data_IF_352058297835
#
_entry.id   IF_352058297835
#
_cell.length_a   1.000
_cell.length_b   1.000
_cell.length_c   1.000
_cell.angle_alpha   90.00
_cell.angle_beta   90.00
_cell.angle_gamma   90.00
#
_symmetry.space_group_name_H-M   'P 1'
#
loop_
_entity.id
_entity.type
_entity.pdbx_description
1 polymer ?
#
# COMPACT_ATOMS: atom_id res chain seq x y z
N UNK A 1 14.89 18.22 -5.01
CA UNK A 1 15.41 17.09 -6.05
C UNK A 1 14.07 15.93 -5.43
N UNK A 2 12.92 15.82 -6.31
CA UNK A 2 11.92 14.87 -5.65
C UNK A 2 11.84 13.49 -5.73
N UNK A 3 11.63 12.80 -4.90
CA UNK A 3 11.47 11.66 -5.01
C UNK A 3 10.77 10.69 -5.79
N UNK A 4 11.39 9.51 -6.49
CA UNK A 4 10.21 9.04 -7.44
C UNK A 4 9.23 7.79 -6.42
N UNK A 5 8.47 7.96 -6.99
CA UNK A 5 7.15 7.45 -5.97
C UNK A 5 6.54 6.35 -6.91
N UNK A 6 6.33 4.91 -7.07
CA UNK A 6 5.41 3.95 -8.21
C UNK A 6 4.34 3.58 -6.39
N UNK A 7 3.33 3.34 -7.01
CA UNK A 7 1.97 3.29 -6.07
C UNK A 7 1.51 1.74 -6.65
N UNK A 8 1.24 0.86 -5.84
CA UNK A 8 0.49 -0.62 -6.31
C UNK A 8 -0.96 -0.40 -4.95
N UNK A 9 -1.73 -0.82 -6.27
CA UNK A 9 -3.15 -1.41 -5.44
C UNK A 9 -3.79 -2.09 -6.25
N UNK A 10 -4.85 -2.30 -5.68
CA UNK A 10 -5.91 -3.42 -6.21
C UNK A 10 -7.14 -3.19 -6.50
N UNK A 11 -7.65 -2.11 -6.14
CA UNK A 11 -9.03 -1.87 -5.87
C UNK A 11 -9.59 -0.24 -5.97
N UNK A 12 -10.44 0.30 -5.36
CA UNK A 12 -11.04 1.37 -4.81
C UNK A 12 -9.79 2.56 -4.98
N UNK A 13 -8.77 2.48 -4.87
CA UNK A 13 -7.61 3.62 -4.39
C UNK A 13 -7.75 4.56 -3.61
N UNK A 14 -8.40 4.45 -2.47
CA UNK A 14 -8.54 5.86 -1.47
C UNK A 14 -7.22 6.06 -0.78
N UNK A 15 -6.31 5.15 -0.36
CA UNK A 15 -5.57 5.28 -0.33
C UNK A 15 -4.31 6.21 -1.06
N UNK A 16 -3.84 5.21 -2.27
CA UNK A 16 -3.65 6.07 -3.56
C UNK A 16 -3.86 7.58 -3.73
N UNK A 17 -5.28 7.87 -3.31
CA UNK A 17 -5.93 9.33 -3.70
C UNK A 17 -5.30 10.30 -2.88
N UNK A 18 -5.23 9.85 -1.72
CA UNK A 18 -4.55 10.35 -0.57
C UNK A 18 -2.75 10.99 -0.54
N UNK A 19 -2.66 10.23 -1.20
CA UNK A 19 -0.92 10.13 -1.68
C UNK A 19 -1.05 11.20 -2.73
N UNK A 20 -1.91 11.00 -3.72
CA UNK A 20 -1.74 11.97 -5.36
C UNK A 20 -2.10 13.31 -4.75
N UNK A 21 -3.16 13.51 -3.60
CA UNK A 21 -3.57 14.78 -3.34
C UNK A 21 -2.61 15.38 -2.52
N UNK A 22 -1.73 15.01 -1.81
CA UNK A 22 -0.59 15.80 -0.61
C UNK A 22 0.46 16.32 -1.52
N UNK A 23 0.24 17.08 -2.04
CA UNK A 23 1.02 18.23 -2.97
C UNK A 23 1.86 18.70 -2.23
N UNK A 24 1.85 18.96 -0.99
CA UNK A 24 3.42 19.00 0.27
C UNK A 24 3.93 18.12 0.23
N UNK A 25 4.04 16.60 -0.19
CA UNK A 25 5.65 16.14 -0.35
C UNK A 25 6.32 16.22 -1.36
N UNK A 26 7.40 15.94 -1.04
CA UNK A 26 8.57 16.23 -2.26
C UNK A 26 8.86 15.15 -2.78
N UNK A 27 7.51 14.64 -3.72
CA UNK A 27 7.67 13.18 -4.21
C UNK A 27 6.94 13.32 -5.94
N UNK A 28 7.38 12.58 -6.69
CA UNK A 28 6.72 12.09 -8.12
C UNK A 28 6.35 11.05 -7.86
N UNK A 29 5.11 10.89 -8.44
CA UNK A 29 4.76 9.83 -8.76
C UNK A 29 4.16 9.65 -9.95
N UNK A 30 5.40 8.32 -10.46
CA UNK A 30 5.97 8.25 -11.59
C UNK A 30 4.96 7.07 -12.31
N UNK A 31 4.45 6.19 -11.39
CA UNK A 31 3.11 5.49 -11.69
C UNK A 31 2.63 5.20 -10.97
N UNK A 32 1.51 4.22 -11.16
CA UNK A 32 0.29 3.81 -10.66
C UNK A 32 0.34 2.11 -11.26
N UNK A 33 0.62 1.09 -10.36
CA UNK A 33 0.19 -0.21 -10.86
C UNK A 33 -0.75 -1.01 -10.11
N UNK A 34 -1.69 -1.26 -11.17
CA UNK A 34 -2.81 -2.43 -10.29
C UNK A 34 -2.84 -3.99 -10.93
N UNK A 35 -2.71 -5.01 -10.22
CA UNK A 35 -3.47 -6.11 -10.60
C UNK A 35 -4.80 -6.52 -11.58
N UNK A 36 -5.69 -5.44 -11.32
CA UNK A 36 -6.66 -5.61 -11.65
C UNK A 36 -7.08 -4.75 -12.63
N UNK A 37 -7.48 -4.88 -13.74
CA UNK A 37 -7.86 -3.75 -15.25
C UNK A 37 -8.57 -3.06 -15.12
N UNK A 38 -9.55 -3.60 -14.11
CA UNK A 38 -11.27 -3.08 -13.59
C UNK A 38 -10.81 -1.81 -12.56
N UNK A 39 -10.10 -2.35 -11.56
CA UNK A 39 -9.42 -1.30 -10.41
C UNK A 39 -9.61 0.29 -10.75
N UNK A 40 -10.68 0.74 -10.30
CA UNK A 40 -11.02 2.03 -9.58
C UNK A 40 -9.34 3.15 -9.51
N UNK A 41 -8.66 2.77 -8.83
CA UNK A 41 -7.35 3.29 -8.95
C UNK A 41 -6.34 3.78 -10.19
N UNK A 42 -6.99 3.06 -11.22
CA UNK A 42 -6.80 3.14 -12.47
C UNK A 42 -7.00 4.64 -13.33
N UNK A 43 -8.80 4.71 -12.87
CA UNK A 43 -9.01 5.87 -13.08
C UNK A 43 -8.84 6.99 -12.52
N UNK A 44 -8.06 6.81 -11.24
CA UNK A 44 -7.83 8.13 -10.02
C UNK A 44 -6.28 8.28 -10.60
N UNK A 45 -5.30 7.52 -10.85
CA UNK A 45 -4.12 8.01 -12.05
C UNK A 45 -4.60 8.54 -12.84
N UNK A 46 -4.93 8.23 -14.05
CA UNK A 46 -5.65 8.64 -15.43
C UNK A 46 -5.86 10.17 -15.29
N UNK A 47 -7.00 10.71 -14.09
CA UNK A 47 -7.52 12.05 -13.91
C UNK A 47 -6.44 12.84 -13.51
N UNK A 48 -5.42 12.38 -12.79
CA UNK A 48 -4.25 13.00 -11.90
C UNK A 48 -3.35 13.16 -12.90
N UNK A 49 -3.25 13.22 -14.47
CA UNK A 49 -2.19 12.65 -15.43
C UNK A 49 -0.87 11.75 -14.95
N UNK A 50 -1.34 11.12 -13.96
CA UNK A 50 -0.38 10.14 -13.74
C UNK A 50 -0.43 8.58 -14.90
N UNK A 51 0.66 8.11 -15.01
CA UNK A 51 1.18 6.92 -15.65
C UNK A 51 0.21 5.75 -15.24
N UNK A 52 -0.12 4.72 -15.66
CA UNK A 52 -0.93 3.60 -14.58
C UNK A 52 -0.84 2.44 -15.49
N UNK A 53 -0.32 1.09 -15.22
CA UNK A 53 -0.10 -0.15 -16.05
C UNK A 53 -0.99 -1.17 -14.97
N UNK A 54 -1.24 -1.90 -15.76
CA UNK A 54 -2.18 -3.25 -15.12
C UNK A 54 -0.78 -4.64 -15.51
N UNK A 55 -1.09 -5.00 -14.84
CA UNK A 55 0.09 -6.11 -14.26
C UNK A 55 -0.88 -7.82 -13.99
N UNK A 56 -1.97 -8.38 -14.35
CA UNK A 56 -2.81 -9.18 -14.13
C UNK A 56 -1.81 -10.48 -13.70
N UNK A 57 -2.28 -10.96 -12.88
CA UNK A 57 -1.74 -12.42 -12.19
C UNK A 57 -2.31 -13.52 -13.67
N UNK A 58 -1.34 -13.98 -14.50
CA UNK A 58 -2.03 -14.75 -15.07
C UNK A 58 -1.36 -16.31 -14.52
N UNK A 59 -1.37 -16.99 -15.91
CA UNK A 59 -0.85 -18.62 -15.64
C UNK A 59 0.13 -19.19 -14.40
N UNK A 60 0.92 -18.15 -15.17
CA UNK A 60 2.44 -18.55 -14.32
C UNK A 60 2.60 -17.14 -13.59
N UNK A 61 2.70 -17.66 -12.02
CA UNK A 61 3.11 -16.44 -11.00
C UNK A 61 4.75 -16.55 -11.50
N UNK A 62 5.52 -17.05 -12.17
CA UNK A 62 6.67 -16.82 -11.95
C UNK A 62 7.01 -15.71 -13.31
N UNK A 63 5.88 -15.66 -14.22
CA UNK A 63 5.99 -14.63 -15.40
C UNK A 63 5.24 -13.29 -14.76
N UNK A 64 4.76 -13.18 -14.28
CA UNK A 64 3.95 -12.28 -13.12
C UNK A 64 5.14 -11.76 -11.89
N UNK A 65 5.87 -12.65 -11.23
CA UNK A 65 7.02 -12.22 -10.44
C UNK A 65 8.17 -11.02 -11.33
N UNK A 66 8.37 -11.49 -12.64
CA UNK A 66 9.20 -10.62 -13.55
C UNK A 66 8.35 -9.60 -14.11
N UNK A 67 7.49 -9.27 -14.53
CA UNK A 67 7.01 -8.42 -15.09
C UNK A 67 6.67 -7.34 -14.19
N UNK A 68 6.36 -7.63 -12.70
CA UNK A 68 6.26 -6.61 -12.07
C UNK A 68 7.45 -5.93 -11.52
N UNK A 69 8.60 -6.29 -11.34
CA UNK A 69 9.85 -6.46 -11.41
C UNK A 69 10.62 -5.57 -12.28
N UNK A 70 10.31 -5.98 -13.39
CA UNK A 70 10.37 -5.19 -14.24
C UNK A 70 10.24 -4.19 -15.02
N UNK A 71 8.44 -3.94 -14.26
CA UNK A 71 7.99 -2.78 -14.45
C UNK A 71 8.05 -1.45 -14.02
N UNK A 72 8.07 -1.90 -12.57
CA UNK A 72 9.03 -1.11 -11.25
C UNK A 72 10.12 -0.21 -11.58
N UNK A 73 11.35 -1.21 -12.01
CA UNK A 73 12.24 -0.80 -12.35
C UNK A 73 12.88 -0.12 -13.30
N UNK A 74 11.72 -0.02 -14.56
CA UNK A 74 11.44 1.07 -15.48
C UNK A 74 11.75 2.56 -14.90
N UNK A 75 11.06 2.73 -14.03
CA UNK A 75 10.38 3.87 -13.42
C UNK A 75 11.48 4.64 -12.44
N UNK A 76 12.29 3.95 -12.57
CA UNK A 76 13.68 3.67 -11.35
C UNK A 76 13.14 4.62 -9.88
N UNK A 77 12.25 3.92 -9.42
CA UNK A 77 11.20 3.89 -7.86
C UNK A 77 12.28 4.30 -6.69
N UNK A 78 12.48 5.33 -6.04
CA UNK A 78 13.02 5.65 -5.00
C UNK A 78 12.30 4.79 -3.19
N UNK A 79 10.85 4.61 -3.68
CA UNK A 79 9.99 4.14 -3.12
C UNK A 79 9.14 3.15 -3.75
N UNK A 80 8.45 2.34 -3.27
CA UNK A 80 7.10 1.49 -3.84
C UNK A 80 6.28 1.17 -2.52
N UNK A 81 4.78 2.20 -2.90
CA UNK A 81 3.81 2.22 -1.72
C UNK A 81 3.21 1.05 -2.46
N UNK A 82 2.64 -0.20 -1.61
CA UNK A 82 1.77 -1.00 -1.40
C UNK A 82 0.36 -0.42 -0.47
N UNK A 83 -0.55 -0.01 -1.66
CA UNK A 83 -1.69 0.97 -0.98
C UNK A 83 -3.05 0.07 -1.13
N UNK A 84 -3.24 -0.99 -1.02
CA UNK A 84 -4.21 -1.98 -0.61
C UNK A 84 -4.06 -2.24 -2.24
N UNK A 85 -2.71 -3.11 -2.72
CA UNK A 85 -2.42 -4.43 -2.80
C UNK A 85 -2.54 -5.52 -3.00
N UNK A 86 -3.59 -6.26 -3.20
CA UNK A 86 -3.76 -7.79 -2.67
C UNK A 86 -2.93 -9.05 -3.31
N UNK A 87 -1.78 -8.63 -3.30
CA UNK A 87 -0.90 -9.68 -3.84
C UNK A 87 1.07 -9.40 -3.36
N UNK A 88 1.07 -10.84 -2.87
CA UNK A 88 2.11 -10.89 -2.24
C UNK A 88 3.74 -10.53 -3.25
N UNK A 89 4.28 -9.43 -2.71
CA UNK A 89 5.61 -9.18 -3.59
C UNK A 89 6.12 -10.37 -3.53
N UNK A 90 7.00 -10.88 -4.53
CA UNK A 90 8.43 -11.80 -4.56
C UNK A 90 9.43 -11.56 -3.57
N UNK A 91 10.72 -12.48 -3.04
CA UNK A 91 11.36 -11.89 -2.14
C UNK A 91 12.27 -10.65 -3.01
N UNK A 92 12.66 -11.08 -4.37
CA UNK A 92 13.52 -10.37 -5.40
C UNK A 92 12.75 -8.56 -5.28
N UNK A 93 11.93 -8.72 -5.25
CA UNK A 93 11.08 -7.25 -5.63
C UNK A 93 11.14 -6.35 -3.97
N UNK A 94 11.21 -6.96 -2.72
CA UNK A 94 11.48 -6.12 -1.84
C UNK A 94 13.06 -5.99 -1.55
N UNK A 95 13.61 -7.06 -1.88
CA UNK A 95 15.30 -6.67 -1.43
C UNK A 95 15.57 -5.92 -2.50
N UNK A 96 14.75 -5.46 -3.93
CA UNK A 96 15.24 -4.61 -5.37
C UNK A 96 14.68 -2.89 -4.65
N UNK A 97 13.66 -3.04 -3.83
CA UNK A 97 12.85 -1.71 -4.33
C UNK A 97 12.13 -1.47 -2.41
N UNK A 98 12.78 -0.20 -2.14
CA UNK A 98 12.39 -0.05 -0.77
C UNK A 98 10.56 0.05 -0.69
N UNK A 99 10.08 -1.03 0.40
CA UNK A 99 8.55 -1.08 0.02
C UNK A 99 8.37 -1.29 1.09
N UNK A 100 7.10 0.18 1.64
CA UNK A 100 5.98 -0.01 2.58
C UNK A 100 4.48 -0.46 1.98
N UNK A 101 4.01 -0.95 2.90
CA UNK A 101 2.75 -1.62 3.06
C UNK A 101 1.82 -0.92 4.12
N UNK A 102 0.46 -0.18 3.62
CA UNK A 102 -0.62 -0.17 5.15
C UNK A 102 -1.26 -1.29 5.57
N UNK A 103 -1.40 -1.72 6.26
CA UNK A 103 -2.01 -3.16 6.56
C UNK A 103 -3.41 -2.47 7.62
N UNK A 104 -4.73 -2.98 7.67
CA UNK A 104 -5.34 -2.59 8.73
C UNK A 104 -5.87 -3.22 9.76
N UNK A 105 -4.81 -3.61 10.69
CA UNK A 105 -4.87 -3.79 11.70
C UNK A 105 -3.60 -3.29 12.59
N UNK A 106 -3.48 -3.42 14.07
CA UNK A 106 -2.33 -3.33 14.85
C UNK A 106 -1.46 -4.58 14.25
N UNK A 107 -0.34 -4.69 13.57
CA UNK A 107 0.43 -5.86 13.68
C UNK A 107 1.26 -5.73 14.74
N UNK A 108 1.73 -6.70 15.32
CA UNK A 108 1.64 -8.26 14.69
C UNK A 108 0.58 -9.00 14.78
N UNK A 109 -0.61 -8.09 15.52
CA UNK A 109 -2.07 -8.93 15.55
C UNK A 109 -2.85 -8.69 13.90
N UNK A 110 -3.66 -9.76 13.75
CA UNK A 110 -4.59 -9.84 12.02
C UNK A 110 -3.40 -10.07 11.23
N UNK A 111 -2.35 -10.55 10.99
CA UNK A 111 -1.66 -10.38 9.33
C UNK A 111 -2.50 -11.14 8.00
N UNK A 112 -2.61 -10.89 7.04
CA UNK A 112 -2.76 -11.06 6.33
C UNK A 112 -4.53 -10.60 5.78
N UNK A 113 -4.59 -11.08 4.51
CA UNK A 113 -5.91 -10.52 3.96
C UNK A 113 -7.33 -10.35 4.18
N UNK A 114 -7.50 -10.59 5.50
CA UNK A 114 -8.45 -10.28 6.09
C UNK A 114 -8.70 -10.17 7.59
N UNK A 115 -7.95 -9.48 8.18
CA UNK A 115 -7.34 -8.39 9.10
C UNK A 115 -8.71 -7.56 10.06
N UNK A 116 -9.70 -7.28 9.45
CA UNK A 116 -10.51 -6.73 9.29
C UNK A 116 -11.70 -7.82 10.18
N UNK A 117 -11.51 -8.68 9.26
CA UNK A 117 -12.64 -10.11 9.50
C UNK A 117 -12.74 -10.47 11.01
N UNK A 118 -10.62 -10.62 10.85
CA UNK A 118 -10.36 -11.22 12.21
C UNK A 118 -10.25 -10.86 13.38
N UNK A 119 -9.92 -9.28 13.37
CA UNK A 119 -10.13 -8.52 14.63
C UNK A 119 -12.03 -8.66 14.99
N UNK A 120 -12.45 -8.79 14.21
CA UNK A 120 -13.95 -8.66 14.51
C UNK A 120 -14.32 -10.33 15.15
N UNK A 121 -14.30 -10.82 14.45
CA UNK A 121 -14.48 -12.34 15.12
C UNK A 121 -14.06 -12.86 16.40
N UNK A 122 -12.45 -11.71 16.87
CA UNK A 122 -11.87 -12.15 17.60
C UNK A 122 -12.45 -11.36 19.29
N UNK A 123 -13.22 -10.62 18.69
CA UNK A 123 -14.29 -9.41 19.55
C UNK A 123 -13.37 -8.09 20.25
N UNK A 124 -12.32 -7.75 19.74
CA UNK A 124 -11.33 -6.97 20.02
C UNK A 124 -12.06 -5.84 20.13
N UNK A 125 -12.23 -4.88 21.17
CA UNK A 125 -12.50 -3.28 21.35
C UNK A 125 -11.71 -2.56 20.64
N UNK A 126 -10.49 -2.56 20.04
CA UNK A 126 -9.94 -1.52 19.57
C UNK A 126 -8.88 -2.55 18.56
N UNK A 127 -8.64 -2.17 17.20
CA UNK A 127 -7.73 -2.63 16.28
C UNK A 127 -7.20 -0.91 15.81
N UNK A 128 -6.94 -1.33 14.37
CA UNK A 128 -6.14 -0.21 13.85
C UNK A 128 -5.71 -0.18 12.53
N UNK A 129 -4.85 0.59 11.97
CA UNK A 129 -4.04 0.46 10.86
C UNK A 129 -2.19 0.76 11.18
N UNK A 130 -0.89 -0.35 10.93
CA UNK A 130 -0.13 -0.17 10.46
C UNK A 130 0.39 0.15 9.04
N UNK A 131 1.33 0.89 9.55
CA UNK A 131 2.54 1.20 8.01
C UNK A 131 3.61 0.94 8.15
N UNK A 132 4.13 -0.33 7.49
CA UNK A 132 5.36 -1.03 7.70
C UNK A 132 6.09 -1.37 6.48
N UNK A 133 7.58 -1.46 6.58
CA UNK A 133 8.42 -2.33 5.65
C UNK A 133 8.05 -3.46 5.41
N UNK A 134 7.78 -3.54 3.94
CA UNK A 134 7.64 -5.02 3.50
C UNK A 134 8.65 -5.90 3.33
N UNK A 135 9.18 -7.03 4.08
CA UNK A 135 9.89 -7.74 3.95
C UNK A 135 10.09 -9.50 2.97
N UNK A 136 10.19 -10.59 2.65
CA UNK A 136 9.88 -11.64 2.95
C UNK A 136 8.92 -12.72 2.96
N UNK A 137 8.38 -12.38 4.54
CA UNK A 137 7.02 -12.62 4.90
C UNK A 137 6.06 -11.68 4.58
N UNK A 138 4.40 -11.91 5.27
CA UNK A 138 3.64 -11.11 5.16
C UNK A 138 3.11 -10.91 6.18
N UNK A 139 3.03 -9.60 6.55
CA UNK A 139 3.27 -8.42 7.38
C UNK A 139 3.91 -8.61 8.46
N UNK A 140 4.61 -9.21 8.36
CA UNK A 140 6.21 -9.45 9.23
C UNK A 140 7.30 -8.10 8.97
N UNK A 141 7.52 -7.44 8.49
CA UNK A 141 8.39 -6.33 7.91
C UNK A 141 8.41 -5.54 9.51
N UNK A 142 9.72 -4.39 9.23
CA UNK A 142 9.39 -3.32 10.39
C UNK A 142 8.29 -2.46 10.36
N UNK A 143 7.78 -2.60 11.69
CA UNK A 143 7.04 -1.15 11.97
C UNK A 143 7.21 0.49 11.92
N UNK A 144 6.89 1.18 10.61
CA UNK A 144 7.17 2.31 11.05
C UNK A 144 6.52 3.36 11.87
N UNK A 145 4.75 2.97 11.06
CA UNK A 145 3.90 4.40 11.87
C UNK A 145 3.00 2.69 12.59
N UNK A 146 1.53 3.27 13.47
CA UNK A 146 0.56 2.73 13.65
C UNK A 146 -0.76 3.80 14.57
N UNK A 147 -1.44 3.55 14.16
CA UNK A 147 -3.13 4.32 14.50
C UNK A 147 -3.80 3.45 14.97
N UNK A 148 -4.21 3.24 16.69
CA UNK A 148 -5.65 2.59 16.72
C UNK A 148 -6.70 3.13 16.41
N UNK A 149 -8.03 2.29 16.20
CA UNK A 149 -9.20 2.68 15.89
C UNK A 149 -10.42 1.93 16.84
N UNK A 150 -10.95 2.17 17.41
CA UNK A 150 -11.97 1.81 18.20
C UNK A 150 -13.39 1.14 17.21
N UNK A 151 -13.24 -0.32 17.95
CA UNK A 151 -14.36 -1.49 17.21
C UNK A 151 -15.51 -1.08 17.76
N UNK A 152 -16.37 -0.28 17.13
CA UNK A 152 -17.94 0.06 17.98
C UNK A 152 -18.85 -0.87 18.61
N UNK A 153 -20.12 -1.28 19.19
CA UNK A 153 -20.56 -2.18 19.23
C UNK A 153 -22.12 -2.25 17.45
N UNK A 154 -21.94 -3.58 17.16
CA UNK A 154 -22.65 -3.49 15.90
C UNK A 154 -22.16 -3.14 14.81
N UNK A 155 -20.25 -3.18 14.56
CA UNK A 155 -20.03 -2.92 13.11
C UNK A 155 -19.65 -4.43 12.62
N UNK A 156 -20.04 -4.16 11.25
CA UNK A 156 -19.78 -5.21 10.17
C UNK A 156 -18.07 -5.06 9.69
N UNK A 157 -17.88 -6.06 8.96
CA UNK A 157 -16.35 -5.85 8.17
C UNK A 157 -16.35 -4.57 7.06
N UNK A 158 -17.72 -3.96 6.52
CA UNK A 158 -17.58 -2.62 5.72
C UNK A 158 -17.84 -1.62 6.56
N UNK A 159 -18.19 -1.36 8.00
CA UNK A 159 -18.31 -0.32 8.82
C UNK A 159 -16.79 -0.16 9.73
N UNK A 160 -16.46 -1.28 10.21
CA UNK A 160 -15.17 -0.94 10.78
C UNK A 160 -13.64 -0.80 9.83
N UNK A 161 -13.73 -1.30 8.38
CA UNK A 161 -13.05 -0.80 7.66
C UNK A 161 -12.73 -0.02 6.76
N UNK A 162 -14.23 1.17 6.68
CA UNK A 162 -14.13 2.24 5.99
C UNK A 162 -13.77 3.42 7.57
N UNK A 163 -13.81 3.09 8.45
CA UNK A 163 -13.57 3.83 9.90
C UNK A 163 -11.87 3.63 9.56
N UNK A 164 -11.30 2.52 9.66
CA UNK A 164 -9.83 2.23 9.46
C UNK A 164 -9.50 2.93 8.38
N UNK A 165 -10.34 2.91 7.02
CA UNK A 165 -9.86 3.73 6.17
C UNK A 165 -9.73 5.02 5.85
N UNK A 166 -10.07 5.62 6.63
CA UNK A 166 -10.59 7.42 6.79
C UNK A 166 -8.87 7.65 7.70
N UNK A 167 -8.76 6.74 9.13
CA UNK A 167 -7.12 6.64 9.77
C UNK A 167 -5.70 6.52 8.43
N UNK A 168 -6.14 5.32 8.02
CA UNK A 168 -5.09 5.22 6.94
C UNK A 168 -4.89 6.24 5.67
N UNK A 169 -5.39 6.81 5.14
CA UNK A 169 -5.59 7.50 4.59
C UNK A 169 -4.30 8.97 4.73
N UNK A 170 -4.75 9.36 6.15
CA UNK A 170 -3.72 10.48 6.74
C UNK A 170 -2.13 9.76 7.31
N UNK A 171 -2.68 8.56 7.91
CA UNK A 171 -1.62 7.83 8.28
C UNK A 171 -0.44 7.72 7.03
N UNK A 172 -0.63 6.98 5.66
CA UNK A 172 0.16 6.51 5.30
C UNK A 172 0.73 7.99 4.36
N UNK A 173 0.26 8.84 4.24
CA UNK A 173 0.80 10.58 3.74
C UNK A 173 2.01 10.71 4.90
N UNK A 174 1.54 10.48 6.22
CA UNK A 174 2.40 11.15 6.91
C UNK A 174 3.70 9.98 7.34
N UNK A 175 3.51 8.69 7.24
CA UNK A 175 4.46 8.49 7.43
C UNK A 175 5.51 8.41 5.98
N UNK A 176 5.11 8.56 4.38
CA UNK A 176 5.90 9.08 3.55
C UNK A 176 6.72 10.25 3.95
N UNK A 177 5.89 11.48 4.48
CA UNK A 177 7.05 12.33 4.69
C UNK A 177 7.65 12.09 6.01
N UNK A 178 7.72 11.03 6.75
CA UNK A 178 8.76 10.72 8.23
C UNK A 178 9.63 9.96 7.23
N UNK A 179 10.03 9.40 6.39
CA UNK A 179 10.94 8.25 5.84
C UNK A 179 11.10 9.22 4.55
N UNK A 180 10.79 10.10 4.27
CA UNK A 180 11.50 10.44 2.55
C UNK A 180 12.55 11.11 3.03
N UNK A 181 12.94 11.90 4.18
CA UNK A 181 14.59 11.81 4.43
C UNK A 181 15.45 11.08 4.46
N UNK A 182 15.04 9.87 4.31
CA UNK A 182 15.75 8.62 4.69
C UNK A 182 16.20 7.82 3.49
N UNK A 183 15.67 8.04 2.30
CA UNK A 183 15.82 7.56 1.06
C UNK A 183 16.80 7.74 0.77
N UNK A 184 17.74 6.66 -0.04
CA UNK A 184 18.62 7.01 -1.32
C UNK A 184 18.08 7.19 -2.48
N UNK A 185 18.60 7.75 -3.40
CA UNK A 185 17.89 8.21 -4.61
C UNK A 185 18.92 7.67 -5.45
N UNK A 186 17.47 7.01 -6.95
CA UNK A 186 17.96 6.53 -7.76
C UNK A 186 18.48 7.69 -8.98
N UNK A 187 19.74 7.69 -9.01
CA UNK A 187 20.36 8.24 -10.39
C UNK A 187 20.30 7.77 -11.66
#
# INVERSE_FOLDING_TARGET
MTHRVVILASGSGTLAQAIIDATELDIEIVAVISDVSSAQVLARANKSGIQSKVIEVGASRQIWNKEIIEAVAQYKADLVVSAGFMRILPPEFVQRFPTINSHPALLPDFPGAHAVRDALAAGVQVTGTTVHWVDDGVDTGPIITQMQVPVLPGDDEATLHERIKKVERGLIVATIALILPTLERNV
#
